data_IF_348109334371
#
_entry.id   IF_348109334371
#
_cell.length_a   1.000
_cell.length_b   1.000
_cell.length_c   1.000
_cell.angle_alpha   90.00
_cell.angle_beta   90.00
_cell.angle_gamma   90.00
#
_symmetry.space_group_name_H-M   'P 1'
#
loop_
_entity.id
_entity.type
_entity.pdbx_description
1 polymer ?
2 polymer ?
3 water ?
#
# COMPACT_ATOMS: atom_id res chain seq x y z
N UNK A 1 9.61 -9.41 -20.60
CA UNK A 1 9.97 -9.66 -19.19
C UNK A 1 8.72 -9.73 -18.29
N UNK A 2 8.93 -10.32 -17.13
CA UNK A 2 7.92 -10.45 -16.09
C UNK A 2 8.60 -10.67 -14.76
N UNK A 3 7.81 -10.73 -13.72
CA UNK A 3 8.33 -10.97 -12.37
C UNK A 3 7.19 -11.02 -11.33
N UNK A 4 7.18 -12.14 -10.61
CA UNK A 4 6.25 -12.40 -9.47
C UNK A 4 7.08 -12.33 -8.19
N UNK A 5 6.67 -11.50 -7.25
CA UNK A 5 7.38 -11.60 -5.97
C UNK A 5 6.40 -11.88 -4.85
N UNK A 6 6.68 -12.86 -3.97
CA UNK A 6 5.97 -13.08 -2.73
C UNK A 6 5.94 -11.99 -1.68
N UNK A 7 4.82 -11.33 -1.43
CA UNK A 7 4.66 -10.45 -0.27
C UNK A 7 4.11 -11.20 0.93
N UNK A 8 4.71 -10.96 2.07
CA UNK A 8 4.42 -11.76 3.26
C UNK A 8 4.05 -10.75 4.41
N UNK A 9 2.87 -10.79 5.17
CA UNK A 9 2.60 -9.73 6.15
C UNK A 9 3.58 -9.80 7.30
N UNK A 10 3.79 -8.61 7.84
CA UNK A 10 4.78 -8.32 8.89
C UNK A 10 4.24 -8.52 10.32
N UNK A 11 2.98 -8.86 10.35
CA UNK A 11 2.21 -8.93 11.59
C UNK A 11 1.10 -9.96 11.50
N UNK A 12 0.46 -10.17 12.63
CA UNK A 12 -0.67 -11.10 12.70
C UNK A 12 -2.01 -10.37 12.44
N UNK A 13 -2.04 -9.03 12.42
CA UNK A 13 -3.30 -8.41 11.92
C UNK A 13 -3.05 -7.75 10.54
N UNK A 14 -2.03 -8.28 9.85
CA UNK A 14 -1.72 -7.92 8.43
C UNK A 14 -1.62 -6.43 8.19
N UNK A 15 -1.02 -5.67 9.05
CA UNK A 15 -1.20 -4.22 8.88
C UNK A 15 -0.18 -3.60 7.91
N UNK A 16 0.75 -4.43 7.49
CA UNK A 16 1.72 -4.13 6.42
C UNK A 16 2.26 -5.45 5.86
N UNK A 17 2.70 -5.32 4.62
CA UNK A 17 3.24 -6.39 3.81
C UNK A 17 4.60 -5.98 3.23
N UNK A 18 5.56 -6.89 3.39
CA UNK A 18 6.91 -6.68 2.85
C UNK A 18 7.18 -7.68 1.72
N UNK A 19 7.83 -7.20 0.67
CA UNK A 19 8.22 -8.01 -0.51
C UNK A 19 9.74 -7.96 -0.67
N UNK A 20 10.52 -9.06 -0.81
CA UNK A 20 11.97 -8.88 -0.87
C UNK A 20 12.44 -8.26 -2.17
N UNK A 21 13.43 -7.38 -2.11
CA UNK A 21 13.95 -6.71 -3.33
C UNK A 21 15.49 -6.69 -3.31
N UNK A 22 16.04 -7.00 -4.48
CA UNK A 22 17.50 -7.06 -4.69
C UNK A 22 18.01 -5.75 -5.27
N UNK A 23 18.90 -5.14 -4.52
CA UNK A 23 19.51 -3.90 -5.00
C UNK A 23 21.04 -4.03 -5.03
N UNK A 24 21.55 -3.74 -6.20
CA UNK A 24 22.99 -3.66 -6.44
C UNK A 24 23.56 -4.88 -7.13
N UNK A 25 24.86 -4.75 -7.20
CA UNK A 25 25.78 -5.78 -7.60
C UNK A 25 27.00 -5.71 -6.66
N UNK A 26 27.25 -6.88 -6.16
CA UNK A 26 26.21 -7.85 -6.29
C UNK A 26 25.09 -7.57 -5.30
N UNK A 27 24.11 -8.44 -5.34
CA UNK A 27 22.81 -8.25 -4.64
C UNK A 27 22.79 -8.14 -3.10
N UNK A 28 22.03 -7.11 -2.73
CA UNK A 28 21.62 -6.82 -1.35
C UNK A 28 20.10 -6.86 -1.41
N UNK A 29 19.51 -7.67 -0.56
CA UNK A 29 18.09 -8.06 -0.63
C UNK A 29 17.50 -7.34 0.62
N UNK A 30 16.72 -6.32 0.43
CA UNK A 30 16.06 -5.57 1.52
C UNK A 30 14.54 -5.83 1.40
N UNK A 31 13.86 -5.87 2.53
CA UNK A 31 12.41 -6.09 2.48
C UNK A 31 11.75 -4.71 2.48
N UNK A 32 10.88 -4.47 1.53
CA UNK A 32 10.31 -3.16 1.20
C UNK A 32 8.78 -3.30 1.25
N UNK A 33 8.15 -2.30 1.83
CA UNK A 33 6.74 -1.95 1.75
C UNK A 33 6.38 -1.39 0.39
N UNK A 34 5.70 -2.05 -0.50
CA UNK A 34 5.21 -1.65 -1.82
C UNK A 34 4.00 -0.75 -1.66
N UNK A 35 4.16 0.53 -1.90
CA UNK A 35 3.15 1.59 -1.67
C UNK A 35 2.63 2.15 -3.00
N UNK A 36 1.42 1.86 -3.39
CA UNK A 36 0.85 2.41 -4.62
C UNK A 36 0.32 3.80 -4.45
N UNK A 37 0.54 4.32 -3.25
CA UNK A 37 0.02 5.66 -2.91
C UNK A 37 1.20 6.56 -2.59
N UNK A 38 2.37 6.10 -2.94
CA UNK A 38 3.54 6.99 -3.09
C UNK A 38 4.42 6.52 -4.25
N UNK A 39 5.48 7.29 -4.44
CA UNK A 39 6.18 7.23 -5.75
C UNK A 39 7.69 7.29 -5.61
N UNK A 40 8.16 6.97 -4.44
CA UNK A 40 9.53 7.01 -3.97
C UNK A 40 10.03 5.60 -3.65
N UNK A 41 11.18 5.24 -4.16
CA UNK A 41 11.90 4.01 -3.79
C UNK A 41 12.98 4.47 -2.79
N UNK A 42 12.66 4.37 -1.50
CA UNK A 42 13.66 4.69 -0.48
C UNK A 42 14.05 3.51 0.39
N UNK A 43 15.22 3.62 1.01
CA UNK A 43 15.65 2.43 1.75
C UNK A 43 16.37 2.91 3.00
N UNK A 44 16.65 1.98 3.87
CA UNK A 44 17.49 2.25 5.05
C UNK A 44 18.91 1.98 4.62
N UNK A 45 19.77 2.95 4.74
CA UNK A 45 21.13 2.74 4.25
C UNK A 45 22.19 2.95 5.32
N UNK A 46 23.40 2.96 4.78
CA UNK A 46 24.64 3.20 5.52
C UNK A 46 24.78 4.70 5.85
N UNK A 47 24.14 5.58 5.08
CA UNK A 47 24.24 7.02 5.40
C UNK A 47 23.16 7.45 6.41
N UNK A 48 22.33 6.50 6.82
CA UNK A 48 21.22 6.76 7.79
C UNK A 48 21.77 6.88 9.24
N UNK A 49 21.23 7.85 9.99
CA UNK A 49 21.74 8.13 11.38
C UNK A 49 21.61 6.89 12.27
N UNK A 50 22.67 6.66 13.05
CA UNK A 50 22.89 5.39 13.79
C UNK A 50 21.99 5.16 15.01
N UNK A 51 21.33 6.23 15.40
CA UNK A 51 20.37 6.29 16.51
C UNK A 51 18.96 6.08 15.95
N UNK A 52 18.96 5.99 14.63
CA UNK A 52 17.75 5.95 13.81
C UNK A 52 17.51 4.61 13.10
N UNK A 53 18.44 3.71 13.26
CA UNK A 53 18.31 2.34 12.74
C UNK A 53 18.31 1.40 13.93
N UNK A 54 17.24 0.66 14.09
CA UNK A 54 17.17 -0.23 15.23
C UNK A 54 17.76 -1.59 14.87
N UNK A 55 17.03 -2.30 14.03
CA UNK A 55 17.41 -3.65 13.64
C UNK A 55 17.19 -3.90 12.14
N UNK A 56 17.08 -2.83 11.40
CA UNK A 56 16.76 -2.91 9.95
C UNK A 56 17.96 -3.31 9.11
N UNK A 57 17.65 -3.91 7.98
CA UNK A 57 18.70 -4.29 7.06
C UNK A 57 18.93 -3.09 6.14
N UNK A 58 20.17 -2.85 6.01
CA UNK A 58 20.70 -1.65 5.41
C UNK A 58 21.30 -1.89 4.02
N UNK A 59 21.16 -1.01 3.20
CA UNK A 59 21.70 -1.06 1.84
C UNK A 59 23.02 -0.28 1.78
N UNK A 60 24.15 -0.97 1.73
CA UNK A 60 25.48 -0.29 1.77
C UNK A 60 25.98 0.02 0.36
N UNK A 61 25.78 1.24 -0.10
CA UNK A 61 26.01 1.54 -1.50
C UNK A 61 27.45 1.66 -1.89
N UNK A 62 28.37 1.55 -0.96
CA UNK A 62 29.79 1.62 -1.32
C UNK A 62 30.31 0.19 -1.58
N UNK A 63 29.41 -0.80 -1.43
CA UNK A 63 29.78 -2.20 -1.81
C UNK A 63 28.80 -2.78 -2.83
N UNK A 64 28.02 -1.87 -3.60
CA UNK A 64 27.49 -2.20 -4.92
C UNK A 64 28.28 -1.62 -6.07
N UNK A 65 28.59 -2.42 -7.08
CA UNK A 65 29.46 -1.94 -8.17
C UNK A 65 28.70 -1.24 -9.27
N UNK A 66 27.39 -1.37 -9.24
CA UNK A 66 26.52 -0.69 -10.18
C UNK A 66 26.05 0.64 -9.63
N UNK A 67 26.55 0.94 -8.46
CA UNK A 67 26.21 2.04 -7.59
C UNK A 67 27.00 3.33 -7.66
N UNK A 68 26.27 4.36 -8.10
CA UNK A 68 26.76 5.71 -8.37
C UNK A 68 25.93 6.85 -7.80
N UNK A 69 26.48 7.84 -7.08
CA UNK A 69 25.84 9.06 -6.61
C UNK A 69 25.07 9.88 -7.64
N UNK A 70 23.85 10.30 -7.38
CA UNK A 70 23.32 11.39 -8.25
C UNK A 70 23.48 12.73 -7.58
N UNK A 71 24.49 13.47 -8.01
CA UNK A 71 25.05 14.53 -7.16
C UNK A 71 24.23 15.81 -7.17
N UNK A 72 24.14 16.46 -6.03
CA UNK A 72 23.27 17.61 -5.72
C UNK A 72 21.83 17.15 -5.49
N UNK A 73 21.49 15.95 -5.88
CA UNK A 73 20.22 15.25 -5.85
C UNK A 73 19.75 14.87 -4.47
N UNK A 74 18.51 15.13 -4.12
CA UNK A 74 18.12 15.20 -2.70
C UNK A 74 16.64 14.79 -2.55
N UNK A 75 16.15 13.98 -1.63
CA UNK A 75 14.73 13.62 -1.45
C UNK A 75 14.23 14.02 -0.05
N UNK A 76 12.90 14.15 0.04
CA UNK A 76 12.21 14.54 1.28
C UNK A 76 10.69 14.27 1.16
N UNK A 77 10.24 13.23 1.85
CA UNK A 77 8.83 12.83 1.81
C UNK A 77 8.20 12.87 3.22
N UNK A 78 6.88 12.95 3.15
CA UNK A 78 5.98 13.05 4.30
C UNK A 78 4.71 12.25 3.99
N UNK A 79 4.29 11.45 4.94
CA UNK A 79 3.14 10.56 4.71
C UNK A 79 1.90 11.06 5.46
N UNK A 80 0.81 10.40 5.14
CA UNK A 80 -0.52 10.75 5.61
C UNK A 80 -0.65 10.73 7.15
N UNK A 81 0.34 10.25 7.87
CA UNK A 81 0.17 10.08 9.32
C UNK A 81 1.02 10.95 10.23
N UNK A 82 1.89 11.75 9.65
CA UNK A 82 3.06 12.32 10.34
C UNK A 82 4.40 12.07 9.66
N UNK A 83 4.55 10.92 9.06
CA UNK A 83 5.68 10.05 8.78
C UNK A 83 6.65 10.68 7.79
N UNK A 84 7.91 10.56 8.15
CA UNK A 84 9.02 11.35 7.62
C UNK A 84 10.13 10.42 7.16
N UNK A 85 10.80 10.78 6.07
CA UNK A 85 12.05 10.19 5.59
C UNK A 85 12.80 11.12 4.66
N UNK A 86 14.14 11.02 4.66
CA UNK A 86 14.92 11.89 3.77
C UNK A 86 16.42 11.75 3.75
N UNK A 87 17.04 12.19 2.65
CA UNK A 87 18.48 12.02 2.46
C UNK A 87 18.94 12.37 1.06
N UNK A 88 19.90 11.65 0.53
CA UNK A 88 20.29 11.62 -0.88
C UNK A 88 19.93 10.40 -1.70
N UNK A 89 20.51 10.30 -2.89
CA UNK A 89 19.86 9.48 -3.93
C UNK A 89 21.03 8.82 -4.67
N UNK A 90 20.83 7.56 -4.96
CA UNK A 90 21.80 6.82 -5.76
C UNK A 90 21.14 6.26 -7.01
N UNK A 91 21.97 5.88 -7.96
CA UNK A 91 21.49 5.11 -9.12
C UNK A 91 22.01 3.70 -9.05
N UNK A 92 21.19 2.70 -9.32
CA UNK A 92 21.63 1.30 -9.14
C UNK A 92 20.71 0.30 -9.78
N UNK A 93 20.98 -0.99 -9.76
CA UNK A 93 20.11 -2.06 -10.30
C UNK A 93 19.13 -2.61 -9.22
N UNK A 94 17.85 -2.71 -9.51
CA UNK A 94 16.81 -3.28 -8.65
C UNK A 94 16.25 -4.47 -9.43
N UNK A 95 16.29 -5.67 -8.87
CA UNK A 95 15.35 -6.72 -9.27
C UNK A 95 14.23 -6.76 -8.24
N UNK A 96 13.01 -6.89 -8.73
CA UNK A 96 11.89 -7.54 -8.04
C UNK A 96 11.37 -8.77 -8.71
N UNK A 97 11.67 -9.95 -8.18
CA UNK A 97 10.93 -11.17 -8.63
C UNK A 97 11.64 -11.74 -9.83
N UNK A 98 12.89 -11.30 -10.04
CA UNK A 98 13.43 -11.60 -11.36
C UNK A 98 13.39 -10.53 -12.43
N UNK A 99 12.49 -9.58 -12.33
CA UNK A 99 12.43 -8.39 -13.19
C UNK A 99 13.50 -7.36 -12.83
N UNK A 100 14.48 -7.29 -13.73
CA UNK A 100 15.61 -6.43 -13.51
C UNK A 100 15.42 -5.06 -14.10
N UNK A 101 15.87 -4.05 -13.40
CA UNK A 101 15.66 -2.66 -13.81
C UNK A 101 16.95 -1.93 -13.46
N UNK A 102 17.49 -1.28 -14.48
CA UNK A 102 18.88 -0.79 -14.36
C UNK A 102 18.90 0.74 -14.38
N UNK A 103 19.98 1.23 -13.80
CA UNK A 103 19.95 2.58 -13.21
C UNK A 103 18.59 3.10 -12.75
N UNK A 104 18.01 2.46 -11.76
CA UNK A 104 16.79 2.97 -11.06
C UNK A 104 17.28 3.88 -9.95
N UNK A 105 16.59 4.96 -9.69
CA UNK A 105 16.91 5.86 -8.58
C UNK A 105 16.55 5.33 -7.20
N UNK A 106 17.61 5.01 -6.49
CA UNK A 106 17.42 4.44 -5.15
C UNK A 106 17.65 5.46 -4.07
N UNK A 107 16.61 5.92 -3.33
CA UNK A 107 16.92 7.12 -2.50
C UNK A 107 17.36 6.66 -1.13
N UNK A 108 18.51 7.15 -0.72
CA UNK A 108 19.19 6.50 0.41
C UNK A 108 19.11 7.37 1.65
N UNK A 109 18.37 7.00 2.66
CA UNK A 109 17.83 7.85 3.73
C UNK A 109 18.90 8.29 4.68
N UNK A 110 18.97 9.59 4.89
CA UNK A 110 19.95 10.11 5.86
C UNK A 110 19.30 10.38 7.22
N UNK A 111 18.08 10.86 7.21
CA UNK A 111 17.12 10.93 8.30
C UNK A 111 15.88 10.10 8.08
N UNK A 112 15.52 9.26 9.05
CA UNK A 112 14.16 8.70 9.09
C UNK A 112 13.45 9.12 10.35
N UNK A 113 12.14 8.94 10.35
CA UNK A 113 11.26 9.39 11.44
C UNK A 113 11.31 8.29 12.53
N UNK A 114 10.88 8.49 13.74
CA UNK A 114 10.54 7.57 14.82
C UNK A 114 9.71 6.36 14.45
N UNK A 115 8.75 6.54 13.54
CA UNK A 115 7.81 5.44 13.33
C UNK A 115 8.33 4.41 12.32
N UNK A 116 9.26 4.78 11.49
CA UNK A 116 10.08 3.95 10.59
C UNK A 116 11.15 3.22 11.42
N UNK A 117 11.71 3.84 12.43
CA UNK A 117 12.68 3.15 13.29
C UNK A 117 12.11 2.06 14.21
N UNK A 118 10.87 2.13 14.62
CA UNK A 118 10.06 1.29 15.49
C UNK A 118 9.72 -0.02 14.78
N UNK A 119 9.67 0.13 13.48
CA UNK A 119 9.30 -0.72 12.36
C UNK A 119 10.45 -1.57 11.83
N UNK A 120 10.90 -2.58 12.55
CA UNK A 120 12.14 -3.29 12.17
C UNK A 120 11.90 -4.33 11.11
N UNK A 121 10.67 -4.66 10.72
CA UNK A 121 10.55 -5.61 9.57
C UNK A 121 10.58 -4.90 8.22
N UNK A 122 10.59 -3.57 8.20
CA UNK A 122 10.60 -2.85 6.93
C UNK A 122 11.91 -2.08 6.73
N UNK A 123 12.55 -2.39 5.62
CA UNK A 123 13.83 -1.77 5.25
C UNK A 123 13.64 -0.56 4.33
N UNK A 124 12.49 -0.25 3.73
CA UNK A 124 12.26 0.93 2.95
C UNK A 124 10.96 0.79 2.19
N UNK A 125 10.76 1.71 1.27
CA UNK A 125 9.44 1.76 0.60
C UNK A 125 9.67 1.61 -0.91
N UNK A 126 8.71 0.99 -1.60
CA UNK A 126 8.70 1.01 -3.07
C UNK A 126 7.39 1.61 -3.58
N UNK A 127 7.53 2.73 -4.25
CA UNK A 127 6.43 3.54 -4.77
C UNK A 127 5.96 3.00 -6.12
N UNK A 128 4.65 2.87 -6.25
CA UNK A 128 4.04 2.16 -7.36
C UNK A 128 2.83 3.01 -7.76
N UNK A 129 2.88 4.24 -7.23
CA UNK A 129 1.93 5.32 -7.56
C UNK A 129 2.47 5.96 -8.85
N UNK A 130 1.90 7.10 -9.25
CA UNK A 130 2.34 7.80 -10.47
C UNK A 130 3.44 8.81 -10.12
N UNK A 131 4.32 8.87 -11.11
CA UNK A 131 5.66 9.49 -11.08
C UNK A 131 5.79 10.98 -10.98
N UNK A 132 4.69 11.63 -11.01
CA UNK A 132 4.62 13.07 -10.80
C UNK A 132 4.72 13.33 -9.30
N UNK A 133 4.65 12.25 -8.56
CA UNK A 133 4.62 12.34 -7.10
C UNK A 133 6.01 12.25 -6.50
N UNK A 134 6.93 11.76 -7.33
CA UNK A 134 8.32 11.57 -6.90
C UNK A 134 8.89 12.88 -6.42
N UNK A 135 9.64 12.73 -5.35
CA UNK A 135 10.07 13.84 -4.50
C UNK A 135 11.54 14.29 -4.64
N UNK A 136 12.25 13.71 -5.58
CA UNK A 136 13.69 13.98 -5.76
C UNK A 136 13.91 15.33 -6.46
N UNK A 137 14.99 15.99 -6.05
CA UNK A 137 15.31 17.33 -6.54
C UNK A 137 16.83 17.57 -6.66
N UNK A 138 17.17 18.47 -7.56
CA UNK A 138 16.13 19.17 -8.28
C UNK A 138 15.59 18.42 -9.50
N UNK A 139 16.16 17.23 -9.82
CA UNK A 139 15.76 16.39 -11.01
C UNK A 139 14.88 15.21 -10.55
N UNK A 140 13.61 15.24 -10.96
CA UNK A 140 12.59 14.21 -10.54
C UNK A 140 12.80 12.87 -11.26
N UNK A 141 12.81 11.83 -10.45
CA UNK A 141 12.98 10.46 -10.95
C UNK A 141 11.62 9.79 -11.14
N UNK A 142 11.69 8.55 -11.62
CA UNK A 142 10.49 7.74 -11.91
C UNK A 142 10.48 6.50 -10.99
N UNK A 143 9.35 5.82 -11.01
CA UNK A 143 9.14 4.62 -10.18
C UNK A 143 9.63 3.36 -10.92
N UNK A 144 9.70 2.28 -10.17
CA UNK A 144 10.08 0.97 -10.74
C UNK A 144 9.17 0.57 -11.81
N UNK A 145 7.94 0.66 -11.51
CA UNK A 145 7.02 0.23 -12.46
C UNK A 145 7.19 0.99 -13.83
N UNK A 146 7.50 2.28 -13.75
CA UNK A 146 7.65 3.18 -14.95
C UNK A 146 8.99 2.96 -15.67
N UNK A 147 9.95 2.36 -14.97
CA UNK A 147 11.30 2.08 -15.51
C UNK A 147 11.36 0.66 -16.10
N UNK A 148 10.38 -0.14 -15.71
CA UNK A 148 10.24 -1.54 -16.15
C UNK A 148 9.19 -1.67 -17.27
N UNK A 149 8.27 -0.75 -17.18
CA UNK A 149 7.01 -0.67 -17.96
C UNK A 149 7.11 -0.94 -19.46
N UNK A 150 8.19 -0.47 -20.03
CA UNK A 150 8.44 -0.61 -21.46
C UNK A 150 8.93 -2.02 -21.81
N UNK A 151 9.61 -2.64 -20.84
CA UNK A 151 10.26 -3.95 -21.04
C UNK A 151 9.38 -5.13 -20.68
N UNK A 152 8.23 -4.77 -20.12
CA UNK A 152 7.27 -5.77 -19.64
C UNK A 152 6.41 -6.29 -20.80
N UNK A 153 5.76 -7.54 -20.64
CA UNK A 153 4.84 -8.23 -21.56
C UNK A 153 3.56 -7.41 -21.71
N UNK A 154 2.96 -7.04 -20.59
CA UNK A 154 1.81 -6.11 -20.58
C UNK A 154 2.14 -5.05 -19.53
N UNK A 155 1.88 -3.79 -19.77
CA UNK A 155 2.27 -2.75 -18.80
C UNK A 155 1.35 -2.68 -17.62
N UNK A 156 1.42 -3.62 -16.73
CA UNK A 156 0.40 -3.75 -15.70
C UNK A 156 0.99 -4.49 -14.48
N UNK A 157 0.49 -4.26 -13.28
CA UNK A 157 0.91 -5.11 -12.14
C UNK A 157 -0.28 -5.31 -11.21
N UNK A 158 -0.27 -6.56 -10.83
CA UNK A 158 -1.32 -7.09 -10.00
C UNK A 158 -0.96 -7.05 -8.54
N UNK A 159 -1.93 -6.66 -7.74
CA UNK A 159 -1.97 -6.93 -6.30
C UNK A 159 -2.96 -8.03 -5.92
N UNK A 160 -2.41 -8.99 -5.20
CA UNK A 160 -3.02 -10.17 -4.62
C UNK A 160 -2.52 -10.31 -3.18
N UNK A 161 -3.10 -9.56 -2.30
CA UNK A 161 -2.66 -9.61 -0.88
C UNK A 161 -3.51 -10.65 -0.13
N UNK A 162 -2.88 -11.39 0.75
CA UNK A 162 -3.58 -12.47 1.47
C UNK A 162 -4.13 -11.99 2.82
N UNK A 163 -5.15 -12.71 3.27
CA UNK A 163 -5.72 -12.53 4.60
C UNK A 163 -5.05 -13.56 5.52
N UNK A 164 -4.10 -13.02 6.30
CA UNK A 164 -3.33 -13.74 7.35
C UNK A 164 -2.28 -14.69 6.80
N UNK A 165 -1.96 -14.49 5.55
CA UNK A 165 -1.08 -15.40 4.81
C UNK A 165 -0.31 -14.63 3.78
N UNK A 166 0.83 -15.03 3.11
CA UNK A 166 1.33 -14.16 2.10
C UNK A 166 0.52 -14.24 0.84
N UNK A 167 0.90 -13.31 -0.02
CA UNK A 167 0.33 -13.11 -1.36
C UNK A 167 1.43 -12.86 -2.39
N UNK A 168 0.98 -12.31 -3.52
CA UNK A 168 1.85 -12.09 -4.68
C UNK A 168 1.67 -10.73 -5.36
N UNK A 169 2.81 -10.24 -5.85
CA UNK A 169 2.86 -9.05 -6.70
C UNK A 169 3.45 -9.50 -8.04
N UNK A 170 2.70 -9.36 -9.11
CA UNK A 170 3.16 -9.88 -10.42
C UNK A 170 3.38 -8.63 -11.27
N UNK A 171 4.48 -8.57 -12.00
CA UNK A 171 4.72 -7.44 -12.94
C UNK A 171 4.78 -8.01 -14.35
N UNK A 172 3.96 -7.48 -15.25
CA UNK A 172 4.02 -7.99 -16.62
C UNK A 172 2.89 -8.92 -16.97
N UNK A 173 1.99 -9.26 -16.08
CA UNK A 173 1.00 -10.24 -16.59
C UNK A 173 -0.11 -10.48 -15.56
N UNK A 174 -1.26 -10.88 -16.00
CA UNK A 174 -2.41 -11.40 -15.29
C UNK A 174 -2.45 -12.89 -15.16
N UNK A 175 -2.14 -13.32 -13.91
CA UNK A 175 -2.34 -14.75 -13.54
C UNK A 175 -3.81 -15.13 -13.39
N UNK A 176 -4.35 -15.78 -14.38
CA UNK A 176 -5.76 -16.11 -14.64
C UNK A 176 -6.19 -17.31 -13.78
N UNK A 177 -5.33 -17.88 -12.95
CA UNK A 177 -5.50 -18.91 -11.96
C UNK A 177 -5.77 -18.31 -10.58
N UNK A 178 -5.50 -17.02 -10.46
CA UNK A 178 -5.46 -16.33 -9.19
C UNK A 178 -6.79 -15.72 -8.77
N UNK A 179 -7.81 -15.87 -9.59
CA UNK A 179 -9.11 -15.23 -9.43
C UNK A 179 -10.26 -16.11 -9.91
N UNK A 180 -11.49 -15.84 -9.54
CA UNK A 180 -12.82 -16.36 -9.85
C UNK A 180 -13.47 -15.36 -10.79
N UNK A 181 -14.16 -15.84 -11.81
CA UNK A 181 -15.08 -15.05 -12.64
C UNK A 181 -14.34 -14.13 -13.61
N UNK A 182 -14.95 -12.96 -13.75
CA UNK A 182 -14.42 -11.88 -14.51
C UNK A 182 -13.75 -10.81 -13.68
N UNK A 183 -12.88 -10.05 -14.33
CA UNK A 183 -12.28 -8.82 -13.83
C UNK A 183 -13.07 -7.63 -14.38
N UNK A 184 -13.50 -6.74 -13.51
CA UNK A 184 -14.18 -5.54 -14.00
C UNK A 184 -13.14 -4.42 -13.92
N UNK A 185 -12.85 -3.79 -15.05
CA UNK A 185 -11.88 -2.68 -14.99
C UNK A 185 -12.62 -1.40 -14.79
N UNK A 186 -12.25 -0.53 -13.88
CA UNK A 186 -12.88 0.82 -14.01
C UNK A 186 -11.82 1.91 -14.26
N UNK A 187 -12.34 3.01 -14.79
CA UNK A 187 -11.58 4.21 -15.19
C UNK A 187 -10.81 4.84 -14.02
N UNK A 188 -9.60 5.28 -14.33
CA UNK A 188 -8.69 5.92 -13.35
C UNK A 188 -8.32 7.36 -13.78
N UNK A 189 -8.39 8.22 -12.78
CA UNK A 189 -8.03 9.65 -12.87
C UNK A 189 -6.65 9.81 -12.26
N UNK A 190 -5.71 10.12 -13.12
CA UNK A 190 -4.30 10.18 -12.76
C UNK A 190 -3.82 11.58 -12.39
N UNK A 191 -4.74 12.52 -12.43
CA UNK A 191 -4.42 13.95 -12.28
C UNK A 191 -3.77 14.39 -10.96
N UNK A 192 -3.96 13.67 -9.87
CA UNK A 192 -3.27 14.04 -8.61
C UNK A 192 -2.11 13.08 -8.39
N UNK A 193 -2.04 12.20 -9.34
CA UNK A 193 -0.98 11.21 -9.44
C UNK A 193 -1.20 9.95 -8.63
N UNK A 194 -2.41 9.69 -8.23
CA UNK A 194 -2.81 8.53 -7.39
C UNK A 194 -3.54 7.55 -8.27
N UNK A 195 -3.66 6.32 -7.79
CA UNK A 195 -4.54 5.29 -8.33
C UNK A 195 -5.98 5.53 -7.95
N UNK A 196 -6.51 6.58 -8.58
CA UNK A 196 -7.72 7.18 -8.02
C UNK A 196 -8.94 6.79 -8.80
N UNK A 197 -10.00 6.29 -8.22
CA UNK A 197 -11.15 5.74 -8.94
C UNK A 197 -12.49 6.08 -8.26
N UNK A 198 -13.52 5.52 -8.78
CA UNK A 198 -14.85 5.88 -8.39
C UNK A 198 -15.77 4.72 -8.15
N UNK A 199 -16.21 4.60 -6.92
CA UNK A 199 -16.89 3.43 -6.37
C UNK A 199 -18.37 3.61 -6.52
N UNK A 200 -19.09 2.58 -6.89
CA UNK A 200 -20.46 2.80 -7.38
C UNK A 200 -21.52 2.55 -6.31
N UNK A 201 -21.15 2.48 -5.04
CA UNK A 201 -22.02 2.18 -3.90
C UNK A 201 -21.50 1.27 -2.82
N UNK A 202 -22.34 0.98 -1.83
CA UNK A 202 -21.99 0.09 -0.73
C UNK A 202 -23.21 -0.62 -0.20
N UNK A 203 -22.96 -1.81 0.30
CA UNK A 203 -23.84 -2.64 1.10
C UNK A 203 -23.20 -3.05 2.40
N UNK A 204 -24.03 -3.10 3.44
CA UNK A 204 -23.47 -3.54 4.73
C UNK A 204 -24.26 -4.77 5.15
N UNK A 205 -23.55 -5.87 5.25
CA UNK A 205 -24.01 -7.24 5.48
C UNK A 205 -24.91 -7.69 4.35
N UNK A 206 -26.01 -8.31 4.72
CA UNK A 206 -27.14 -8.64 3.88
C UNK A 206 -28.11 -7.50 3.67
N UNK A 207 -27.70 -6.24 3.56
CA UNK A 207 -28.75 -5.21 3.46
C UNK A 207 -28.77 -4.75 2.01
N UNK A 208 -29.54 -3.71 1.73
CA UNK A 208 -29.68 -3.30 0.33
C UNK A 208 -28.59 -2.32 -0.03
N UNK A 209 -28.40 -2.23 -1.33
CA UNK A 209 -27.16 -1.63 -1.88
C UNK A 209 -27.35 -0.15 -2.10
N UNK A 210 -26.43 0.69 -1.66
CA UNK A 210 -26.60 2.12 -1.88
C UNK A 210 -25.87 2.67 -3.06
N UNK A 211 -26.56 3.14 -4.07
CA UNK A 211 -25.99 3.82 -5.25
C UNK A 211 -25.62 5.25 -4.92
N UNK A 212 -24.44 5.45 -4.37
CA UNK A 212 -23.72 6.72 -4.15
C UNK A 212 -22.35 6.55 -4.80
N UNK A 213 -21.67 7.59 -5.22
CA UNK A 213 -20.33 7.52 -5.79
C UNK A 213 -19.27 7.93 -4.81
N UNK A 214 -18.26 7.10 -4.60
CA UNK A 214 -17.26 7.27 -3.56
C UNK A 214 -15.95 7.34 -4.36
N UNK A 215 -15.41 8.53 -4.42
CA UNK A 215 -14.06 8.69 -4.96
C UNK A 215 -12.93 8.34 -4.01
N UNK A 216 -12.17 7.33 -4.40
CA UNK A 216 -11.08 6.83 -3.56
C UNK A 216 -9.79 6.56 -4.33
N UNK A 217 -8.65 6.52 -3.68
CA UNK A 217 -7.45 5.82 -4.05
C UNK A 217 -7.32 4.40 -3.52
N UNK A 218 -6.63 3.67 -4.37
CA UNK A 218 -6.10 2.32 -4.14
C UNK A 218 -4.74 2.52 -3.48
N UNK A 219 -4.60 2.15 -2.23
CA UNK A 219 -3.28 2.45 -1.58
C UNK A 219 -2.89 1.26 -0.73
N UNK A 220 -1.94 0.43 -1.12
CA UNK A 220 -1.56 -0.82 -0.46
C UNK A 220 -0.73 -0.51 0.81
N UNK A 221 -0.55 0.77 0.96
CA UNK A 221 0.36 1.59 1.75
C UNK A 221 -0.35 1.94 3.06
N UNK A 222 -1.66 1.92 3.02
CA UNK A 222 -2.64 2.12 4.08
C UNK A 222 -3.26 0.80 4.50
N UNK A 223 -3.35 0.57 5.81
CA UNK A 223 -3.82 -0.69 6.39
C UNK A 223 -5.34 -0.80 6.27
N UNK A 224 -6.05 0.29 6.53
CA UNK A 224 -7.49 0.24 6.83
C UNK A 224 -8.27 0.86 5.66
N UNK A 225 -9.58 0.75 5.77
CA UNK A 225 -10.55 1.25 4.77
C UNK A 225 -11.11 2.61 5.24
N UNK A 226 -10.70 3.69 4.57
CA UNK A 226 -11.09 5.08 4.97
C UNK A 226 -12.22 5.64 4.08
N UNK A 227 -13.45 5.58 4.60
CA UNK A 227 -14.66 5.94 3.81
C UNK A 227 -15.44 7.09 4.41
N UNK A 228 -16.26 7.81 3.64
CA UNK A 228 -16.88 8.97 4.22
C UNK A 228 -17.82 8.60 5.36
N UNK A 229 -17.91 9.57 6.25
CA UNK A 229 -18.59 9.51 7.57
C UNK A 229 -20.00 8.90 7.60
N UNK A 230 -20.76 9.09 6.56
CA UNK A 230 -22.16 8.61 6.52
C UNK A 230 -22.21 7.10 6.26
N UNK A 231 -21.28 6.71 5.42
CA UNK A 231 -21.09 5.33 4.96
C UNK A 231 -20.49 4.46 6.07
N UNK A 232 -19.57 5.07 6.79
CA UNK A 232 -18.82 4.40 7.86
C UNK A 232 -19.73 4.22 9.10
N UNK A 233 -20.55 5.23 9.33
CA UNK A 233 -21.50 5.25 10.45
C UNK A 233 -22.70 4.29 10.18
N UNK A 234 -23.02 4.05 8.90
CA UNK A 234 -24.18 3.15 8.52
C UNK A 234 -23.83 1.70 8.75
N UNK A 235 -22.52 1.55 8.77
CA UNK A 235 -21.73 0.37 8.98
C UNK A 235 -21.80 -0.07 10.42
N UNK A 236 -21.40 0.83 11.28
CA UNK A 236 -21.06 0.56 12.68
C UNK A 236 -22.30 0.50 13.55
N UNK A 237 -23.46 0.94 13.07
CA UNK A 237 -24.77 0.97 13.72
C UNK A 237 -25.35 -0.43 13.55
N UNK A 238 -24.81 -1.21 12.64
CA UNK A 238 -25.09 -2.65 12.57
C UNK A 238 -24.26 -3.47 13.53
N UNK A 239 -23.38 -2.82 14.26
CA UNK A 239 -22.68 -3.67 15.26
C UNK A 239 -22.91 -3.15 16.65
N UNK A 240 -23.49 -4.00 17.52
CA UNK A 240 -24.04 -3.45 18.77
C UNK A 240 -22.94 -3.28 19.82
N UNK A 241 -22.82 -2.04 20.28
CA UNK A 241 -21.75 -1.72 21.23
C UNK A 241 -20.66 -0.93 20.57
N UNK A 242 -20.72 -0.69 19.26
CA UNK A 242 -19.60 0.04 18.64
C UNK A 242 -19.81 1.53 18.76
N UNK A 243 -18.79 2.26 19.18
CA UNK A 243 -18.95 3.73 19.25
C UNK A 243 -17.69 4.28 18.61
N UNK A 244 -17.76 5.57 18.37
CA UNK A 244 -16.57 6.41 18.11
C UNK A 244 -16.00 6.88 19.44
N UNK A 245 -14.72 6.66 19.70
CA UNK A 245 -13.92 7.09 20.84
C UNK A 245 -12.85 8.13 20.52
N UNK A 246 -12.98 9.33 21.08
CA UNK A 246 -11.97 10.37 21.07
C UNK A 246 -10.90 10.14 22.10
N UNK A 247 -10.31 8.96 22.14
CA UNK A 247 -8.95 8.84 22.69
C UNK A 247 -8.39 7.56 22.12
N UNK A 248 -9.27 6.80 21.43
CA UNK A 248 -8.66 5.82 20.49
C UNK A 248 -8.49 6.38 19.10
N UNK A 249 -9.14 7.50 18.87
CA UNK A 249 -9.39 8.12 17.59
C UNK A 249 -9.88 7.20 16.50
N UNK A 250 -10.93 6.44 16.78
CA UNK A 250 -11.76 5.89 15.73
C UNK A 250 -12.86 4.96 16.27
N UNK A 251 -13.35 4.09 15.41
CA UNK A 251 -14.47 3.23 15.77
C UNK A 251 -14.02 1.90 16.37
N UNK A 252 -14.52 1.64 17.55
CA UNK A 252 -14.26 0.38 18.26
C UNK A 252 -15.59 -0.37 18.45
N UNK A 253 -15.47 -1.67 18.65
CA UNK A 253 -16.64 -2.55 18.92
C UNK A 253 -16.20 -3.59 19.93
N UNK A 254 -16.96 -4.16 20.88
CA UNK A 254 -16.32 -5.15 21.72
C UNK A 254 -16.05 -6.40 20.91
N UNK A 255 -14.99 -7.05 21.31
CA UNK A 255 -14.33 -8.17 20.61
C UNK A 255 -15.19 -9.42 20.33
N UNK A 256 -16.17 -9.64 21.16
CA UNK A 256 -17.03 -10.85 21.12
C UNK A 256 -18.13 -10.74 20.03
N UNK A 257 -18.26 -9.54 19.49
CA UNK A 257 -19.25 -9.22 18.45
C UNK A 257 -18.90 -9.86 17.10
N UNK A 258 -19.95 -10.11 16.36
CA UNK A 258 -19.87 -10.66 15.00
C UNK A 258 -19.88 -9.47 14.04
N UNK A 259 -18.79 -9.34 13.32
CA UNK A 259 -18.59 -8.22 12.38
C UNK A 259 -19.30 -8.44 11.07
N UNK A 260 -20.30 -7.70 10.62
CA UNK A 260 -20.75 -7.98 9.34
C UNK A 260 -19.93 -7.43 8.17
N UNK A 261 -20.21 -8.00 7.02
CA UNK A 261 -19.39 -7.79 5.81
C UNK A 261 -19.66 -6.45 5.16
N UNK A 262 -18.64 -5.94 4.51
CA UNK A 262 -18.74 -4.69 3.74
C UNK A 262 -18.65 -5.10 2.26
N UNK A 263 -19.60 -4.69 1.45
CA UNK A 263 -19.76 -4.68 0.00
C UNK A 263 -19.49 -3.34 -0.66
N UNK A 264 -18.44 -3.22 -1.48
CA UNK A 264 -18.29 -2.04 -2.35
C UNK A 264 -18.46 -2.34 -3.84
N UNK A 265 -19.11 -1.44 -4.57
CA UNK A 265 -19.20 -1.27 -6.01
C UNK A 265 -17.93 -1.12 -6.85
N UNK A 266 -17.74 -2.01 -7.83
CA UNK A 266 -16.83 -1.88 -8.97
C UNK A 266 -17.57 -1.93 -10.27
N UNK A 267 -17.86 -0.78 -10.87
CA UNK A 267 -18.81 -0.74 -12.01
C UNK A 267 -20.12 -1.40 -11.63
N UNK A 268 -20.54 -2.45 -12.28
CA UNK A 268 -21.73 -3.26 -12.05
C UNK A 268 -21.42 -4.48 -11.20
N UNK A 269 -20.17 -4.75 -10.91
CA UNK A 269 -19.67 -5.74 -9.96
C UNK A 269 -19.71 -5.52 -8.46
N UNK A 270 -19.64 -6.56 -7.65
CA UNK A 270 -19.65 -6.43 -6.18
C UNK A 270 -18.53 -7.28 -5.56
N UNK A 271 -17.74 -6.60 -4.73
CA UNK A 271 -16.61 -7.18 -3.96
C UNK A 271 -16.92 -7.09 -2.44
N UNK A 272 -17.29 -8.22 -1.89
CA UNK A 272 -17.64 -8.38 -0.45
C UNK A 272 -16.37 -8.49 0.43
N UNK A 273 -16.12 -7.52 1.33
CA UNK A 273 -14.97 -7.61 2.32
C UNK A 273 -15.49 -8.28 3.59
N UNK A 274 -15.20 -9.54 3.80
CA UNK A 274 -15.89 -10.26 4.85
C UNK A 274 -15.65 -9.74 6.26
N UNK A 275 -16.68 -9.92 7.09
CA UNK A 275 -16.70 -9.44 8.49
C UNK A 275 -15.35 -9.59 9.22
N UNK A 276 -14.70 -10.68 8.94
CA UNK A 276 -13.44 -11.07 9.60
C UNK A 276 -12.25 -10.13 9.35
N UNK A 277 -12.25 -9.51 8.19
CA UNK A 277 -11.12 -8.64 7.78
C UNK A 277 -11.15 -7.26 8.45
N UNK A 278 -12.31 -6.91 8.96
CA UNK A 278 -12.54 -5.58 9.53
C UNK A 278 -12.24 -5.51 11.04
N UNK A 279 -11.81 -6.63 11.58
CA UNK A 279 -11.47 -6.73 13.03
C UNK A 279 -9.94 -6.62 13.20
N UNK A 280 -9.49 -5.49 13.74
CA UNK A 280 -8.04 -5.26 13.90
C UNK A 280 -7.58 -5.54 15.33
N UNK A 281 -8.32 -6.39 15.98
CA UNK A 281 -7.87 -6.92 17.28
C UNK A 281 -7.96 -5.92 18.41
N UNK A 282 -7.62 -6.28 19.66
CA UNK A 282 -7.86 -5.35 20.75
C UNK A 282 -6.94 -4.15 20.74
N UNK A 283 -7.53 -3.04 21.15
CA UNK A 283 -6.92 -1.67 21.16
C UNK A 283 -5.62 -1.60 21.96
N UNK A 284 -5.65 -2.21 23.12
CA UNK A 284 -4.44 -2.42 23.93
C UNK A 284 -4.45 -3.90 24.30
N UNK A 285 -3.36 -4.37 24.84
CA UNK A 285 -3.27 -5.80 25.13
C UNK A 285 -4.01 -6.23 26.38
N UNK A 286 -4.80 -7.31 26.40
CA UNK A 286 -5.71 -7.38 27.58
C UNK A 286 -7.11 -6.91 27.25
N UNK A 287 -7.29 -5.75 26.61
CA UNK A 287 -8.58 -5.19 26.31
C UNK A 287 -9.72 -5.94 25.71
N UNK A 288 -10.95 -5.57 26.05
CA UNK A 288 -12.06 -6.27 25.38
C UNK A 288 -12.74 -5.37 24.36
N UNK A 289 -12.15 -4.19 24.18
CA UNK A 289 -12.46 -3.33 23.03
C UNK A 289 -11.54 -3.60 21.83
N UNK A 290 -12.07 -3.69 20.62
CA UNK A 290 -11.30 -4.16 19.45
C UNK A 290 -11.33 -3.04 18.36
N UNK A 291 -10.25 -2.95 17.61
CA UNK A 291 -10.12 -1.86 16.61
C UNK A 291 -10.72 -2.31 15.31
N UNK A 292 -11.60 -1.49 14.74
CA UNK A 292 -12.36 -1.69 13.54
C UNK A 292 -11.57 -1.25 12.31
N UNK A 293 -11.74 -1.93 11.20
CA UNK A 293 -10.98 -1.63 9.99
C UNK A 293 -11.62 -0.71 8.95
N UNK A 294 -12.86 -0.30 9.17
CA UNK A 294 -13.60 0.76 8.44
C UNK A 294 -13.67 2.00 9.31
N UNK A 295 -12.99 3.06 8.91
CA UNK A 295 -12.82 4.33 9.60
C UNK A 295 -13.11 5.51 8.66
N UNK A 296 -13.43 6.63 9.27
CA UNK A 296 -13.91 7.84 8.61
C UNK A 296 -12.85 8.62 7.85
N UNK A 297 -13.13 9.12 6.66
CA UNK A 297 -12.17 9.82 5.82
C UNK A 297 -12.14 11.33 6.14
N UNK A 298 -13.06 11.75 6.99
CA UNK A 298 -13.32 13.18 7.29
C UNK A 298 -12.08 14.03 7.67
N UNK A 299 -11.18 13.43 8.41
CA UNK A 299 -9.99 14.14 8.93
C UNK A 299 -8.76 14.01 8.01
N UNK A 300 -8.88 13.34 6.85
CA UNK A 300 -7.73 13.31 5.90
C UNK A 300 -8.02 13.87 4.54
N UNK A 301 -9.28 14.11 4.30
CA UNK A 301 -9.71 14.79 3.07
C UNK A 301 -9.80 13.91 1.83
N UNK A 302 -9.37 12.69 1.94
CA UNK A 302 -9.51 11.77 0.80
C UNK A 302 -9.87 10.36 1.34
N UNK A 303 -10.61 9.64 0.51
CA UNK A 303 -11.08 8.27 0.79
C UNK A 303 -10.06 7.25 0.27
N UNK A 304 -9.72 6.29 1.10
CA UNK A 304 -8.69 5.26 0.77
C UNK A 304 -9.29 3.87 0.85
N UNK A 305 -9.20 3.21 -0.29
CA UNK A 305 -9.16 1.75 -0.24
C UNK A 305 -7.76 1.21 0.03
N UNK A 306 -7.53 0.96 1.27
CA UNK A 306 -6.36 0.30 1.88
C UNK A 306 -6.48 -1.21 1.83
N UNK A 307 -5.76 -1.89 2.68
CA UNK A 307 -5.33 -3.29 2.62
C UNK A 307 -6.49 -4.20 2.95
N UNK A 308 -7.39 -3.66 3.75
CA UNK A 308 -8.69 -4.21 4.13
C UNK A 308 -9.65 -4.54 3.01
N UNK A 309 -9.69 -3.72 1.99
CA UNK A 309 -10.59 -3.83 0.84
C UNK A 309 -9.82 -4.36 -0.36
N UNK A 310 -8.52 -4.09 -0.43
CA UNK A 310 -7.68 -4.57 -1.53
C UNK A 310 -7.34 -6.06 -1.37
N UNK A 311 -7.13 -6.50 -0.16
CA UNK A 311 -6.85 -7.89 0.18
C UNK A 311 -8.04 -8.82 0.14
N UNK A 312 -9.20 -8.29 -0.20
CA UNK A 312 -10.47 -8.88 -0.55
C UNK A 312 -10.68 -9.15 -2.04
N UNK A 313 -9.86 -8.63 -2.93
CA UNK A 313 -10.01 -8.74 -4.39
C UNK A 313 -8.65 -9.12 -5.00
N UNK A 314 -8.70 -9.60 -6.22
CA UNK A 314 -7.49 -9.53 -7.08
C UNK A 314 -7.37 -8.24 -7.87
N UNK A 315 -6.31 -7.47 -7.63
CA UNK A 315 -6.20 -6.12 -8.14
C UNK A 315 -5.25 -5.91 -9.29
N UNK A 316 -5.77 -5.34 -10.40
CA UNK A 316 -4.92 -5.12 -11.58
C UNK A 316 -4.68 -3.62 -11.79
N UNK A 317 -3.43 -3.23 -11.72
CA UNK A 317 -3.04 -1.82 -11.95
C UNK A 317 -2.48 -1.70 -13.36
N UNK A 318 -3.40 -1.36 -14.25
CA UNK A 318 -3.14 -1.22 -15.69
C UNK A 318 -2.31 0.04 -15.96
N UNK A 319 -1.04 -0.10 -16.30
CA UNK A 319 -0.31 1.18 -16.37
C UNK A 319 -0.24 1.69 -17.82
N UNK A 320 -1.29 1.35 -18.59
CA UNK A 320 -1.41 1.70 -20.05
C UNK A 320 -1.59 3.21 -20.25
N UNK A 321 -1.71 3.67 -21.49
CA UNK A 321 -1.73 5.14 -21.73
C UNK A 321 -2.94 5.81 -21.06
N UNK A 322 -4.00 5.02 -21.07
CA UNK A 322 -5.28 5.31 -20.41
C UNK A 322 -5.53 4.27 -19.30
N UNK A 323 -4.89 4.50 -18.17
CA UNK A 323 -4.87 3.56 -17.06
C UNK A 323 -6.22 3.26 -16.45
N UNK A 324 -6.38 1.97 -16.18
CA UNK A 324 -7.58 1.42 -15.52
C UNK A 324 -7.16 0.56 -14.33
N UNK A 325 -8.12 0.41 -13.49
CA UNK A 325 -8.06 -0.38 -12.27
C UNK A 325 -9.02 -1.53 -12.42
N UNK A 326 -8.54 -2.73 -12.23
CA UNK A 326 -9.42 -3.90 -12.35
C UNK A 326 -9.50 -4.65 -11.03
N UNK A 327 -10.69 -5.12 -10.62
CA UNK A 327 -10.89 -5.90 -9.41
C UNK A 327 -11.49 -7.25 -9.83
N UNK A 328 -10.99 -8.36 -9.34
CA UNK A 328 -11.86 -9.55 -9.49
C UNK A 328 -12.13 -10.14 -8.12
N UNK A 329 -13.00 -11.11 -8.06
CA UNK A 329 -13.22 -11.88 -6.80
C UNK A 329 -12.21 -13.01 -6.71
N UNK A 330 -11.80 -13.36 -5.49
CA UNK A 330 -10.97 -14.56 -5.32
C UNK A 330 -11.50 -15.44 -4.20
N UNK B 1 -3.18 -2.55 17.76
CA UNK B 1 -2.67 -2.67 16.37
C UNK B 1 -1.78 -1.46 15.99
N UNK B 2 -0.92 -1.66 14.95
CA UNK B 2 -0.07 -0.57 14.35
C UNK B 2 -0.40 -0.38 12.86
N UNK B 3 -1.54 0.24 12.50
CA UNK B 3 -1.90 0.46 11.10
C UNK B 3 -0.85 1.30 10.42
N UNK B 4 -1.04 1.46 9.12
CA UNK B 4 -0.11 2.22 8.25
C UNK B 4 -0.86 3.25 7.45
N UNK B 5 -0.23 4.39 7.20
CA UNK B 5 -1.01 5.36 6.40
C UNK B 5 -0.18 5.77 5.20
N UNK B 6 0.57 4.86 4.57
CA UNK B 6 1.62 5.29 3.62
C UNK B 6 0.69 8.44 1.32
N UNK B 7 0.98 9.25 0.33
CA UNK B 7 1.85 10.42 0.54
C UNK B 7 1.03 11.65 0.91
N UNK B 8 1.73 12.58 1.51
CA UNK B 8 1.15 13.85 1.97
C UNK B 8 1.38 14.93 0.94
N UNK B 9 2.56 15.51 0.83
#
# INVERSE_FOLDING_TARGET
STGSATTTPIDSLDDAYITPVQIGTPAQTLNLDFDTGSSDLWVFSSETTASEVDGQTIYTPSKSTTAKLLSGATWSISYGDGSSSSGDVYTDTVSVGGLTVTGQAVESAKKVSSSFTEDSTIDGLLGLAFSTLNTVSPTQQKTFFDNAKASLDSPVFTADLGYHAPGTYNFGFIDTTAYTGSITYTAVSTKQGFWEWTSTGYAVGSGTFKSTSIDGIADTGTTLLYLPATVVSAYWAQVSGAKSSSSVGGYVFPCSATLPSFTFGVGSARIVIPGDYIDFGPISTGSSSCFGGIQSSAGIGINIFGDVALKAAFVVFNGATTPTLGFASK
PHPFHXIHK
#
